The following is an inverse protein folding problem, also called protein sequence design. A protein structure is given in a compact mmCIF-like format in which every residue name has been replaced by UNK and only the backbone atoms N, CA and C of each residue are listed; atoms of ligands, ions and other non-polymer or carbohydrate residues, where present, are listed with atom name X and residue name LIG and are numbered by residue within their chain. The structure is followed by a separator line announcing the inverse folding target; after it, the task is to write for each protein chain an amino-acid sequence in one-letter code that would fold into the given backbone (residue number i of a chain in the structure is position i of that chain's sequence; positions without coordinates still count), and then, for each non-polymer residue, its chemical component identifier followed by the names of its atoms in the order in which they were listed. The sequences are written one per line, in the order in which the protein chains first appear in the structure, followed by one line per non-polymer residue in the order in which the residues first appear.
data_IF_372809095376
#
_entry.id   IF_372809095376
#
_cell.length_a   1.000
_cell.length_b   1.000
_cell.length_c   1.000
_cell.angle_alpha   90.00
_cell.angle_beta   90.00
_cell.angle_gamma   90.00
#
_symmetry.space_group_name_H-M   'P 1'
#
loop_
_entity.id
_entity.type
_entity.pdbx_description
1 polymer ?
#
# COMPACT_ATOMS: atom_id res chain seq x y z
N UNK A 1 -17.12 -27.36 -13.80
CA UNK A 1 -17.54 -26.75 -12.65
C UNK A 1 -16.75 -25.54 -12.97
N UNK A 2 -16.70 -24.40 -13.16
CA UNK A 2 -16.42 -22.93 -13.09
C UNK A 2 -16.12 -22.85 -11.69
N UNK A 3 -14.89 -23.28 -10.75
CA UNK A 3 -14.44 -22.72 -9.79
C UNK A 3 -14.71 -21.16 -9.90
N UNK A 4 -16.27 -20.70 -8.95
CA UNK A 4 -16.34 -19.50 -8.35
C UNK A 4 -14.99 -18.83 -7.93
N UNK A 5 -14.02 -17.73 -8.96
CA UNK A 5 -13.32 -17.17 -8.08
C UNK A 5 -13.80 -15.86 -7.11
N UNK A 6 -14.07 -16.23 -6.30
CA UNK A 6 -14.31 -15.07 -5.31
C UNK A 6 -13.55 -13.92 -5.61
N UNK A 7 -13.63 -12.92 -6.15
CA UNK A 7 -12.57 -12.03 -6.41
C UNK A 7 -12.75 -10.80 -4.96
N UNK A 8 -11.51 -11.02 -4.54
CA UNK A 8 -11.07 -9.83 -3.56
C UNK A 8 -11.07 -8.85 -3.74
N UNK A 9 -12.13 -7.82 -2.69
CA UNK A 9 -12.09 -6.48 -2.59
C UNK A 9 -10.35 -5.63 -2.59
N UNK A 10 -9.92 -4.95 -3.92
CA UNK A 10 -9.25 -4.13 -3.98
C UNK A 10 -9.40 -3.10 -2.72
N UNK A 11 -8.66 -2.59 -2.15
CA UNK A 11 -8.50 -1.75 -1.04
C UNK A 11 -7.25 -0.60 -1.43
N UNK A 12 -7.60 0.77 -1.72
CA UNK A 12 -6.80 1.37 -1.78
C UNK A 12 -6.34 1.96 -0.09
N UNK A 13 -5.28 2.22 0.48
CA UNK A 13 -5.33 2.78 2.22
C UNK A 13 -4.28 4.18 1.98
N UNK A 14 -5.08 5.16 1.99
CA UNK A 14 -4.96 6.79 2.34
C UNK A 14 -3.97 6.96 3.46
N UNK A 15 -2.86 6.97 3.73
CA UNK A 15 -2.08 6.97 5.03
C UNK A 15 -1.89 5.92 5.68
N UNK A 16 -1.71 5.12 5.12
CA UNK A 16 -1.52 3.66 5.85
C UNK A 16 -0.44 3.52 7.07
N UNK A 17 0.62 4.50 6.73
CA UNK A 17 1.56 4.65 8.08
C UNK A 17 0.71 5.10 9.68
N UNK A 18 -0.59 5.63 9.72
CA UNK A 18 -1.53 6.83 10.84
C UNK A 18 -2.06 5.41 11.21
N UNK A 19 -2.76 5.52 12.66
CA UNK A 19 -3.38 4.59 13.09
C UNK A 19 -4.26 3.94 12.57
N UNK A 20 -4.64 4.74 11.83
CA UNK A 20 -6.17 4.18 10.77
C UNK A 20 -5.90 3.37 10.33
N UNK A 21 -4.57 3.87 9.42
CA UNK A 21 -3.97 2.57 8.28
C UNK A 21 -3.76 1.30 8.79
N UNK A 22 -2.97 1.60 9.91
CA UNK A 22 -2.40 0.25 10.19
C UNK A 22 -3.48 -0.73 10.79
N UNK A 23 -4.25 0.46 11.52
CA UNK A 23 -5.67 -0.82 12.26
C UNK A 23 -6.41 -1.24 10.31
N UNK A 24 -6.82 -0.78 9.51
CA UNK A 24 -6.92 -1.21 8.61
C UNK A 24 -6.40 -2.31 7.56
N UNK A 25 -4.64 -1.97 7.91
CA UNK A 25 -4.14 -3.09 7.11
C UNK A 25 -4.12 -4.55 8.25
N UNK A 26 -3.85 -4.50 9.39
CA UNK A 26 -4.57 -5.62 10.55
C UNK A 26 -5.71 -6.14 10.31
N UNK A 27 -7.01 -5.70 9.87
CA UNK A 27 -7.97 -6.03 9.39
C UNK A 27 -8.32 -6.76 7.89
N UNK A 28 -7.20 -5.93 6.98
CA UNK A 28 -7.15 -7.18 5.71
C UNK A 28 -6.15 -8.26 6.38
N UNK A 29 -5.34 -8.28 6.73
CA UNK A 29 -4.47 -9.84 7.36
C UNK A 29 -4.91 -10.64 7.78
N UNK A 30 -6.12 -10.09 8.22
CA UNK A 30 -7.23 -11.62 9.47
C UNK A 30 -8.18 -12.18 8.04
N UNK A 31 -8.37 -11.25 6.73
CA UNK A 31 -9.17 -11.65 6.39
C UNK A 31 -8.85 -11.46 4.31
N UNK A 32 -7.62 -12.03 4.70
CA UNK A 32 -6.89 -11.88 3.34
C UNK A 32 -7.81 -12.79 1.88
N UNK A 33 -8.62 -13.38 2.68
CA UNK A 33 -9.56 -14.30 1.43
C UNK A 33 -10.41 -13.41 0.85
N UNK A 34 -10.52 -12.43 1.26
CA UNK A 34 -11.69 -11.35 1.29
C UNK A 34 -11.39 -10.08 0.46
N UNK A 35 -9.75 -9.05 0.90
CA UNK A 35 -9.14 -8.27 0.60
C UNK A 35 -7.85 -8.23 0.41
N UNK A 36 -7.41 -7.52 -0.99
CA UNK A 36 -6.83 -7.40 -0.97
C UNK A 36 -5.92 -5.65 -1.54
N UNK A 37 -4.54 -5.74 -0.74
CA UNK A 37 -4.10 -4.31 -1.13
C UNK A 37 -3.26 -3.85 -1.80
N UNK A 38 -4.56 -3.00 -2.40
CA UNK A 38 -3.73 -2.98 -4.18
C UNK A 38 -3.06 -1.25 -4.29
N UNK A 39 -3.50 -0.87 -3.30
CA UNK A 39 -2.86 1.09 -3.10
C UNK A 39 -2.61 1.33 -1.87
N UNK A 40 -1.49 1.74 -1.03
CA UNK A 40 -0.67 2.44 0.05
C UNK A 40 -0.33 3.94 -0.22
N UNK A 41 -0.93 4.20 1.01
CA UNK A 41 -0.11 5.73 0.40
C UNK A 41 0.76 6.39 1.50
N UNK A 42 1.76 7.21 1.67
CA UNK A 42 2.35 7.58 3.45
C UNK A 42 2.81 9.02 2.87
N UNK A 43 2.69 9.86 3.96
CA UNK A 43 2.89 11.29 4.14
C UNK A 43 4.96 11.22 3.68
N UNK A 44 5.23 11.20 4.75
CA UNK A 44 6.48 11.33 4.69
C UNK A 44 7.13 9.85 5.42
N UNK A 45 6.42 8.76 5.62
CA UNK A 45 7.11 7.70 6.47
C UNK A 45 7.29 6.51 5.37
N UNK A 46 8.74 7.05 4.72
CA UNK A 46 8.76 5.70 3.56
C UNK A 46 9.37 4.33 4.34
N UNK A 47 10.31 4.26 5.42
CA UNK A 47 10.42 3.22 5.78
C UNK A 47 9.26 1.94 6.29
N UNK A 48 8.27 2.50 6.71
CA UNK A 48 7.16 2.09 7.18
C UNK A 48 6.57 1.62 6.19
N UNK A 49 6.47 2.28 5.18
CA UNK A 49 5.44 2.33 3.25
C UNK A 49 6.35 0.93 2.97
N UNK A 50 7.76 1.05 3.30
CA UNK A 50 8.21 -0.21 2.19
C UNK A 50 8.04 -1.50 3.05
N UNK A 51 7.86 -1.82 4.29
CA UNK A 51 7.59 -3.11 5.24
C UNK A 51 6.16 -3.57 4.50
N UNK A 52 5.66 -2.56 4.58
CA UNK A 52 3.68 -2.44 4.29
C UNK A 52 3.92 -3.29 3.10
N UNK A 53 4.51 -2.57 1.76
CA UNK A 53 4.74 -2.86 0.13
C UNK A 53 5.28 -4.45 0.35
N UNK A 54 6.32 -4.60 0.95
CA UNK A 54 7.12 -5.67 0.94
C UNK A 54 5.97 -6.79 1.64
N UNK A 55 5.55 -6.72 2.79
CA UNK A 55 4.45 -7.77 3.42
C UNK A 55 3.31 -7.75 2.67
N UNK A 56 2.67 -7.11 1.89
CA UNK A 56 1.42 -6.74 1.49
C UNK A 56 1.22 -7.29 -0.39
N UNK A 57 2.46 -7.18 -0.93
CA UNK A 57 3.13 -7.15 -2.39
C UNK A 57 2.32 -6.69 -3.02
N UNK A 58 2.33 -5.17 -2.82
CA UNK A 58 0.92 -4.34 -3.19
C UNK A 58 1.96 -3.73 -4.63
N UNK A 59 0.99 -3.25 -5.27
CA UNK A 59 1.77 -3.03 -6.58
C UNK A 59 1.65 -1.80 -7.05
N UNK A 60 0.79 -0.36 -6.35
CA UNK A 60 0.88 0.93 -6.69
C UNK A 60 1.35 1.51 -5.31
N UNK A 61 2.33 2.36 -4.80
CA UNK A 61 2.64 3.40 -3.73
C UNK A 61 2.51 4.90 -4.33
N UNK A 62 1.57 5.88 -2.86
CA UNK A 62 2.46 7.42 -3.31
C UNK A 62 2.61 7.71 -2.10
N UNK A 63 3.86 8.78 -2.23
CA UNK A 63 4.15 9.23 -1.40
C UNK A 63 4.38 10.77 -1.28
N UNK A 64 3.29 11.40 -0.41
CA UNK A 64 3.06 12.58 -0.30
C UNK A 64 4.02 13.85 -0.67
N UNK A 65 5.48 13.43 -0.09
CA UNK A 65 6.93 14.22 -0.05
C UNK A 65 7.67 13.72 -1.34
N UNK A 66 8.01 14.15 -1.73
CA UNK A 66 9.39 13.61 -2.62
C UNK A 66 10.67 14.01 -2.33
N UNK A 67 10.97 14.36 -1.28
CA UNK A 67 12.13 14.88 -0.53
C UNK A 67 12.56 13.93 0.04
N UNK A 68 11.71 12.87 0.47
CA UNK A 68 11.64 11.68 1.16
C UNK A 68 12.69 10.21 0.58
N UNK A 69 12.76 10.32 -1.09
CA UNK A 69 13.33 9.33 -1.29
C UNK A 69 14.99 9.54 -1.59
N UNK A 70 15.69 10.47 -0.91
CA UNK A 70 17.08 10.45 -0.75
C UNK A 70 17.74 9.50 -0.49
N UNK A 71 17.64 8.38 -0.17
CA UNK A 71 18.64 7.46 -0.02
C UNK A 71 17.71 5.81 -0.65
N UNK A 72 17.20 5.59 -1.85
CA UNK A 72 16.27 4.65 -2.51
C UNK A 72 17.36 3.59 -3.11
N UNK A 73 17.96 2.77 -2.58
CA UNK A 73 18.70 1.60 -3.17
C UNK A 73 17.80 0.31 -3.22
N UNK A 74 17.15 0.23 -2.22
CA UNK A 74 16.08 -0.84 -1.95
C UNK A 74 15.19 -0.63 -1.84
N UNK A 75 14.31 0.20 -2.78
CA UNK A 75 12.44 0.19 -2.75
C UNK A 75 12.14 -0.98 -3.40
N UNK A 76 10.99 -1.19 -3.06
CA UNK A 76 9.83 -2.50 -3.80
C UNK A 76 10.02 -1.79 -5.31
N UNK A 77 9.98 -2.93 -5.88
CA UNK A 77 9.39 -2.87 -7.48
C UNK A 77 7.79 -2.81 -7.29
N UNK A 78 7.27 -1.97 -7.39
CA UNK A 78 5.83 -1.42 -7.13
C UNK A 78 5.87 0.21 -7.83
N UNK A 79 4.69 0.35 -8.18
CA UNK A 79 4.07 1.83 -8.97
C UNK A 79 4.52 3.14 -8.21
N UNK A 80 6.26 3.73 -8.12
CA UNK A 80 5.77 4.65 -7.10
C UNK A 80 5.74 5.97 -7.75
N UNK A 81 4.61 6.63 -7.30
CA UNK A 81 3.80 7.98 -7.21
C UNK A 81 3.90 8.89 -6.07
N UNK A 82 4.00 10.29 -6.68
CA UNK A 82 4.28 11.26 -6.00
C UNK A 82 3.38 12.22 -5.92
N UNK A 83 3.51 13.17 -4.79
CA UNK A 83 2.57 13.98 -4.68
C UNK A 83 1.17 14.26 -5.18
N UNK A 84 0.45 14.79 -5.15
CA UNK A 84 -1.08 15.30 -4.68
C UNK A 84 -1.68 14.38 -6.36
N UNK A 85 -0.74 14.71 -7.01
CA UNK A 85 -0.88 13.97 -8.70
C UNK A 85 -1.33 12.70 -8.49
N UNK A 86 -0.20 12.04 -7.76
CA UNK A 86 -0.50 10.41 -7.33
C UNK A 86 -1.81 9.75 -6.87
N UNK A 87 -2.48 10.63 -5.90
CA UNK A 87 -3.74 10.16 -5.89
C UNK A 87 -4.55 10.42 -7.02
N UNK A 88 -4.81 10.94 -7.77
CA UNK A 88 -6.18 10.64 -8.97
C UNK A 88 -5.28 9.97 -10.31
#
# INVERSE_FOLDING_TARGET
MPENQTQKIGVAVLGSTGSIGKSTLSVIERHDDLFEVVALTANRSLGPLCAQIWTHSVKTAVVGDASVLTTTDDLPKTDWKFGQKGLL
#
